data_IF_445644849848
#
_entry.id   IF_445644849848
#
_cell.length_a   1.000
_cell.length_b   1.000
_cell.length_c   1.000
_cell.angle_alpha   90.00
_cell.angle_beta   90.00
_cell.angle_gamma   90.00
#
_symmetry.space_group_name_H-M   'P 1'
#
loop_
_entity.id
_entity.type
_entity.pdbx_description
1 polymer ?
#
# COMPACT_ATOMS: atom_id res chain seq x y z
N UNK A 1 4.23 1.12 12.64
CA UNK A 1 3.23 0.06 11.40
C UNK A 1 1.47 1.10 11.89
N UNK A 2 1.19 1.40 10.94
CA UNK A 2 -0.27 1.59 10.86
C UNK A 2 -1.05 0.56 10.26
N UNK A 3 -2.31 0.12 11.07
CA UNK A 3 -3.14 -1.02 10.81
C UNK A 3 -4.31 -0.48 10.75
N UNK A 4 -5.23 -1.40 10.01
CA UNK A 4 -6.98 -1.25 10.15
C UNK A 4 -7.43 -1.89 11.46
N UNK A 5 -8.54 -1.94 11.69
CA UNK A 5 -9.14 -2.34 12.63
C UNK A 5 -9.55 -3.30 13.03
N UNK A 6 -9.39 -4.08 11.72
CA UNK A 6 -9.48 -5.57 11.51
C UNK A 6 -8.16 -5.97 11.96
N UNK A 7 -7.34 -5.87 11.50
CA UNK A 7 -5.33 -6.49 11.90
C UNK A 7 -5.49 -6.12 13.45
N UNK A 8 -5.98 -4.46 13.78
CA UNK A 8 -5.88 -4.30 14.80
C UNK A 8 -6.04 -5.04 16.37
N UNK A 9 -7.35 -5.51 16.19
CA UNK A 9 -8.75 -6.60 16.90
C UNK A 9 -7.74 -7.64 16.78
N UNK A 10 -7.43 -8.65 15.87
CA UNK A 10 -6.23 -9.59 15.61
C UNK A 10 -5.39 -9.87 16.56
N UNK A 11 -4.24 -8.10 16.52
CA UNK A 11 -3.26 -8.07 17.54
C UNK A 11 -3.02 -8.11 18.65
N UNK A 12 -4.71 -7.57 18.69
CA UNK A 12 -5.14 -7.50 20.41
C UNK A 12 -5.70 -9.06 20.85
N UNK A 13 -5.90 -9.64 20.23
CA UNK A 13 -6.40 -10.80 20.48
C UNK A 13 -5.37 -12.00 20.37
N UNK A 14 -4.13 -11.90 20.23
CA UNK A 14 -2.99 -12.84 20.47
C UNK A 14 -2.71 -13.04 22.16
N UNK A 15 -2.47 -13.64 22.36
CA UNK A 15 -2.08 -14.21 24.00
C UNK A 15 -1.14 -14.04 24.43
N UNK A 16 -0.09 -14.02 23.19
CA UNK A 16 1.81 -12.97 23.76
C UNK A 16 1.30 -11.79 24.13
N UNK A 17 0.27 -10.66 23.72
CA UNK A 17 -0.09 -9.61 23.64
C UNK A 17 -1.01 -9.21 24.81
N UNK A 18 -1.75 -10.28 25.14
CA UNK A 18 -3.01 -9.91 26.12
C UNK A 18 -2.73 -10.57 27.54
N UNK A 19 -1.44 -11.65 27.36
CA UNK A 19 -1.39 -12.06 28.88
C UNK A 19 -0.28 -11.21 29.34
N UNK A 20 0.11 -10.78 30.88
CA UNK A 20 0.70 -9.94 31.31
C UNK A 20 1.69 -10.09 32.22
N UNK A 21 1.91 -11.86 32.10
CA UNK A 21 3.20 -12.58 31.82
C UNK A 21 4.46 -12.65 30.97
N UNK A 22 3.46 -12.95 30.11
CA UNK A 22 4.20 -12.54 28.64
C UNK A 22 4.50 -11.15 27.77
N UNK A 23 3.64 -10.04 27.62
CA UNK A 23 3.39 -9.25 27.56
C UNK A 23 4.13 -7.97 28.53
N UNK A 24 4.34 -7.96 29.83
CA UNK A 24 5.09 -7.04 30.92
C UNK A 24 3.97 -6.42 31.24
N UNK A 25 2.90 -6.32 30.41
CA UNK A 25 1.65 -5.04 30.65
C UNK A 25 0.33 -5.23 30.49
N UNK A 26 -0.87 -4.88 31.10
CA UNK A 26 -2.03 -5.05 31.03
C UNK A 26 -2.92 -4.17 30.02
N UNK A 27 -1.81 -3.00 29.51
CA UNK A 27 -2.32 -1.85 28.60
C UNK A 27 -3.30 -2.86 27.71
N UNK A 28 -3.01 -3.90 26.69
CA UNK A 28 -3.74 -4.54 25.94
C UNK A 28 -5.07 -4.84 26.07
N UNK A 29 -4.77 -5.62 27.25
CA UNK A 29 -6.28 -6.09 28.24
C UNK A 29 -7.70 -5.17 28.43
N UNK A 30 -6.98 -3.86 28.57
CA UNK A 30 -7.61 -2.96 29.62
C UNK A 30 -7.80 -1.60 28.70
N UNK A 31 -6.87 -1.29 28.04
CA UNK A 31 -7.43 -0.22 27.32
C UNK A 31 -6.88 -0.67 25.43
N UNK A 32 -6.93 -1.76 25.29
CA UNK A 32 -7.07 -2.05 23.74
C UNK A 32 -5.60 -1.55 23.22
N UNK A 33 -4.65 -1.18 23.80
CA UNK A 33 -3.33 -0.36 23.60
C UNK A 33 -2.58 -1.47 23.20
N UNK A 34 -2.00 -1.80 22.02
CA UNK A 34 -0.87 -2.83 21.47
C UNK A 34 0.83 -2.31 21.49
N UNK A 35 0.67 -1.16 22.00
CA UNK A 35 1.53 -0.35 22.12
C UNK A 35 3.31 -0.12 20.84
N UNK A 36 4.29 -0.74 21.76
CA UNK A 36 5.28 -0.52 20.87
C UNK A 36 5.84 -2.13 20.85
N UNK A 37 5.90 -2.58 19.94
CA UNK A 37 6.02 -4.39 19.61
C UNK A 37 7.13 -4.67 19.03
N UNK A 38 8.14 -5.15 18.93
CA UNK A 38 9.30 -5.73 18.23
C UNK A 38 9.73 -4.45 17.88
N UNK A 39 9.98 -3.62 18.36
CA UNK A 39 10.75 -1.97 18.62
C UNK A 39 9.88 -1.03 17.44
N UNK A 40 8.56 -1.51 17.04
CA UNK A 40 7.61 -1.17 15.84
C UNK A 40 6.67 -0.35 16.45
N UNK A 41 6.42 0.97 16.68
CA UNK A 41 5.04 2.22 17.63
C UNK A 41 3.87 1.46 16.50
N UNK A 42 2.80 0.74 17.37
CA UNK A 42 1.61 0.74 16.44
C UNK A 42 0.32 1.34 16.35
N UNK A 43 -0.18 1.89 15.27
CA UNK A 43 -1.05 3.06 15.40
C UNK A 43 -2.84 2.20 14.91
N UNK A 44 -3.34 2.46 14.94
CA UNK A 44 -4.85 1.99 14.60
C UNK A 44 -5.41 3.62 13.55
N UNK A 45 -6.00 3.01 12.21
CA UNK A 45 -6.54 4.07 11.47
C UNK A 45 -7.42 3.70 10.45
N UNK A 46 -8.32 4.05 10.80
CA UNK A 46 -9.83 4.21 9.74
C UNK A 46 -10.07 4.11 8.42
N UNK A 47 -8.82 4.98 8.29
CA UNK A 47 -8.10 5.54 6.72
C UNK A 47 -8.10 4.85 5.87
N UNK A 48 -7.51 3.59 6.36
CA UNK A 48 -7.03 2.59 5.99
C UNK A 48 -7.46 1.92 4.60
N UNK A 49 -7.24 1.89 3.69
CA UNK A 49 -8.34 1.60 2.31
C UNK A 49 -7.77 0.07 2.12
N UNK A 50 -8.99 -0.75 1.54
CA UNK A 50 -8.92 -2.12 0.89
C UNK A 50 -8.52 -1.97 -0.22
N UNK A 51 -8.15 -2.81 -1.03
CA UNK A 51 -7.94 -2.62 -2.38
C UNK A 51 -8.53 -3.95 -2.39
N UNK A 52 -9.40 -3.46 -3.88
CA UNK A 52 -10.35 -4.70 -4.57
C UNK A 52 -9.50 -5.27 -5.70
N UNK A 53 -8.98 -6.08 -5.85
CA UNK A 53 -8.83 -6.94 -7.45
C UNK A 53 -9.46 -7.14 -8.06
N UNK A 54 -8.65 -6.55 -9.63
CA UNK A 54 -9.57 -6.85 -10.48
C UNK A 54 -9.64 -7.80 -11.65
N UNK A 55 -8.26 -8.73 -11.22
CA UNK A 55 -7.62 -9.43 -12.17
C UNK A 55 -8.71 -10.91 -11.49
N UNK A 56 -8.97 -11.51 -12.39
CA UNK A 56 -9.72 -13.00 -12.29
C UNK A 56 -9.24 -13.87 -13.07
N UNK A 57 -9.19 -14.77 -12.93
CA UNK A 57 -8.88 -16.36 -14.19
C UNK A 57 -7.24 -16.96 -13.34
N UNK A 58 -6.86 -17.17 -14.43
CA UNK A 58 -5.29 -18.12 -14.00
C UNK A 58 -4.68 -17.74 -14.76
N UNK A 59 -4.10 -16.40 -15.09
CA UNK A 59 -3.19 -15.84 -15.75
C UNK A 59 -1.93 -16.59 -15.84
N UNK A 60 -1.53 -16.69 -17.50
CA UNK A 60 -0.21 -17.14 -17.72
C UNK A 60 0.98 -16.09 -17.88
N UNK A 61 1.89 -16.11 -18.70
CA UNK A 61 2.50 -15.05 -19.51
C UNK A 61 2.51 -15.91 -20.70
N UNK A 62 1.84 -15.16 -21.44
CA UNK A 62 2.18 -15.09 -23.10
C UNK A 62 3.15 -14.54 -23.78
N UNK A 63 4.49 -15.18 -24.09
CA UNK A 63 5.04 -15.24 -25.36
C UNK A 63 6.41 -16.06 -25.33
N UNK A 64 6.13 -16.63 -26.61
CA UNK A 64 7.10 -17.79 -27.03
C UNK A 64 8.14 -17.38 -26.64
N UNK A 65 9.03 -16.12 -26.39
CA UNK A 65 10.07 -16.03 -26.09
C UNK A 65 10.66 -15.98 -24.27
N UNK A 66 9.62 -16.19 -23.91
CA UNK A 66 9.71 -15.58 -22.30
C UNK A 66 10.35 -14.14 -22.25
N UNK A 67 10.25 -13.58 -21.38
CA UNK A 67 10.89 -12.00 -20.96
C UNK A 67 12.21 -12.19 -20.16
N UNK A 68 13.28 -11.55 -20.47
CA UNK A 68 14.10 -11.40 -19.25
C UNK A 68 13.75 -10.56 -18.22
N UNK A 69 15.06 -11.04 -17.56
CA UNK A 69 15.59 -10.16 -16.06
C UNK A 69 15.51 -8.64 -16.39
N UNK A 70 14.95 -7.56 -15.71
CA UNK A 70 14.78 -6.34 -16.44
C UNK A 70 13.55 -5.84 -17.02
N UNK A 71 12.60 -6.75 -17.36
CA UNK A 71 11.37 -5.99 -18.40
C UNK A 71 10.25 -5.89 -17.47
N UNK A 72 9.73 -4.45 -17.79
CA UNK A 72 8.64 -3.55 -16.88
C UNK A 72 7.29 -4.20 -17.37
N UNK A 73 7.25 -4.46 -18.81
CA UNK A 73 5.99 -4.93 -19.21
C UNK A 73 5.77 -6.61 -19.80
N UNK A 74 4.69 -7.10 -19.67
CA UNK A 74 4.59 -8.35 -19.72
C UNK A 74 3.29 -8.49 -20.44
N UNK A 75 3.30 -9.57 -21.21
CA UNK A 75 1.63 -9.74 -22.03
C UNK A 75 1.23 -11.20 -21.04
N UNK A 76 -0.32 -11.32 -20.99
CA UNK A 76 -0.76 -12.30 -20.13
C UNK A 76 -1.95 -12.19 -20.22
N UNK A 77 -2.19 -13.58 -20.83
CA UNK A 77 -3.63 -14.73 -20.78
C UNK A 77 -4.07 -15.24 -19.78
N UNK A 78 -4.91 -15.75 -20.46
CA UNK A 78 -5.66 -17.16 -19.08
C UNK A 78 -6.81 -16.01 -18.18
N UNK A 79 -7.22 -14.60 -19.00
CA UNK A 79 -7.83 -13.73 -17.91
C UNK A 79 -9.44 -13.87 -18.15
N UNK A 80 -9.95 -14.05 -16.82
CA UNK A 80 -11.60 -13.56 -16.98
C UNK A 80 -12.15 -12.19 -16.47
N UNK A 81 -11.35 -11.77 -16.05
CA UNK A 81 -11.47 -10.41 -16.13
C UNK A 81 -10.32 -9.61 -15.79
N UNK A 82 -9.80 -7.70 -16.19
CA UNK A 82 -8.23 -7.40 -16.06
C UNK A 82 -8.32 -7.51 -15.14
N UNK A 83 -6.69 -6.93 -15.11
CA UNK A 83 -5.81 -6.46 -14.35
C UNK A 83 -6.14 -4.88 -14.39
N UNK A 84 -6.29 -4.58 -12.78
CA UNK A 84 -6.39 -3.25 -12.17
C UNK A 84 -5.04 -2.72 -11.39
N UNK A 85 -4.79 -1.52 -11.72
CA UNK A 85 -3.57 -0.87 -11.47
C UNK A 85 -3.69 -1.07 -9.70
N UNK A 86 -2.65 -1.24 -9.30
CA UNK A 86 -2.42 -1.34 -8.17
C UNK A 86 -2.56 -3.12 -7.31
N UNK A 87 -3.30 -3.99 -8.30
CA UNK A 87 -3.18 -5.66 -8.18
C UNK A 87 -1.89 -5.68 -7.72
N UNK A 88 -1.82 -6.85 -6.75
CA UNK A 88 -0.51 -7.36 -6.58
C UNK A 88 -0.34 -9.00 -6.89
N UNK A 89 0.59 -9.33 -7.93
CA UNK A 89 0.36 -10.75 -7.98
C UNK A 89 2.12 -11.28 -7.85
N UNK A 90 2.32 -13.05 -7.39
CA UNK A 90 3.66 -13.66 -7.60
C UNK A 90 3.45 -13.83 -8.79
N UNK A 91 4.88 -13.90 -9.48
CA UNK A 91 5.37 -14.66 -10.77
C UNK A 91 7.14 -15.26 -10.37
N UNK A 92 7.51 -16.13 -10.41
CA UNK A 92 8.83 -16.87 -10.25
C UNK A 92 9.25 -16.88 -9.17
N UNK A 93 8.21 -16.48 -7.94
CA UNK A 93 8.40 -16.61 -6.43
C UNK A 93 8.99 -14.77 -6.07
N UNK A 94 8.64 -13.77 -6.98
CA UNK A 94 8.92 -13.02 -6.43
C UNK A 94 7.16 -12.09 -6.68
N UNK A 95 7.30 -10.77 -5.53
CA UNK A 95 6.04 -9.91 -5.96
C UNK A 95 5.90 -9.03 -6.59
N UNK A 96 5.19 -8.51 -7.30
CA UNK A 96 4.98 -7.60 -8.75
C UNK A 96 3.52 -6.77 -8.44
N UNK A 97 3.53 -5.66 -8.59
CA UNK A 97 2.38 -4.69 -8.32
C UNK A 97 2.35 -4.16 -9.76
N UNK A 98 0.89 -4.05 -10.65
CA UNK A 98 0.42 -3.87 -11.35
C UNK A 98 0.29 -2.14 -11.47
N UNK A 99 1.31 -1.13 -12.41
CA UNK A 99 1.41 0.42 -12.09
C UNK A 99 0.58 0.80 -13.63
N UNK A 100 0.04 0.19 -14.18
CA UNK A 100 -0.55 0.17 -15.83
C UNK A 100 -0.49 -0.78 -16.23
N UNK A 101 -2.08 -0.81 -16.88
CA UNK A 101 -2.79 -1.83 -17.20
C UNK A 101 -3.34 -1.72 -18.54
N UNK A 102 -3.35 -2.37 -20.08
CA UNK A 102 -3.88 -2.13 -21.35
C UNK A 102 -5.64 -2.45 -21.28
N UNK A 103 -6.23 -2.50 -22.25
CA UNK A 103 -6.96 -3.04 -22.20
C UNK A 103 -7.15 -4.13 -22.63
N UNK A 104 -8.50 -5.21 -21.59
CA UNK A 104 -8.63 -6.61 -21.84
C UNK A 104 -9.17 -7.09 -23.11
N UNK A 105 -8.32 -7.66 -23.76
CA UNK A 105 -8.53 -8.46 -25.25
C UNK A 105 -8.74 -9.60 -25.28
N UNK A 106 -10.54 -10.22 -25.71
CA UNK A 106 -10.53 -11.77 -25.69
C UNK A 106 -10.35 -12.70 -23.86
N UNK A 107 -8.97 -12.57 -23.36
CA UNK A 107 -8.70 -12.64 -22.20
C UNK A 107 -7.27 -12.55 -21.77
N UNK A 108 -6.68 -11.42 -23.02
CA UNK A 108 -5.18 -11.41 -22.94
C UNK A 108 -4.86 -9.87 -22.52
N UNK A 109 -3.73 -9.54 -21.95
CA UNK A 109 -3.71 -8.24 -21.60
C UNK A 109 -1.95 -7.82 -21.04
N UNK A 110 -1.95 -6.36 -21.77
CA UNK A 110 -0.44 -6.20 -21.24
C UNK A 110 -0.39 -5.35 -20.11
N UNK A 111 0.35 -5.67 -19.50
CA UNK A 111 0.45 -5.26 -17.58
C UNK A 111 2.19 -4.00 -17.80
N UNK A 112 2.01 -3.53 -17.28
CA UNK A 112 3.41 -2.94 -17.02
C UNK A 112 3.49 -3.09 -15.31
N UNK A 113 4.61 -3.66 -15.34
CA UNK A 113 4.67 -3.49 -13.40
C UNK A 113 5.86 -3.02 -12.94
N UNK A 114 5.90 -2.97 -11.39
CA UNK A 114 7.02 -2.70 -10.48
C UNK A 114 7.03 -3.55 -9.27
N UNK A 115 8.56 -4.10 -8.81
CA UNK A 115 9.47 -3.49 -9.69
C UNK A 115 9.52 -4.59 -11.07
N UNK A 116 10.68 -4.08 -11.62
CA UNK A 116 10.70 -4.42 -13.35
C UNK A 116 11.65 -6.05 -12.61
N UNK A 117 11.17 -7.40 -13.35
CA UNK A 117 11.17 -8.43 -13.27
C UNK A 117 12.76 -8.50 -12.79
N UNK A 118 12.58 -9.47 -11.65
CA UNK A 118 14.12 -9.98 -10.89
C UNK A 118 14.79 -11.00 -11.55
N UNK A 119 14.19 -12.17 -12.43
CA UNK A 119 14.42 -12.90 -12.82
C UNK A 119 13.46 -13.35 -14.32
N UNK A 120 14.71 -14.14 -15.01
CA UNK A 120 13.69 -14.34 -16.43
C UNK A 120 12.55 -15.71 -16.16
N UNK A 121 11.59 -15.17 -17.21
CA UNK A 121 10.08 -15.92 -16.98
C UNK A 121 10.19 -16.65 -18.15
N UNK A 122 9.36 -17.61 -18.13
CA UNK A 122 8.99 -18.39 -19.48
C UNK A 122 7.73 -18.15 -20.06
N UNK A 123 7.12 -18.65 -21.10
CA UNK A 123 5.90 -18.82 -21.69
C UNK A 123 5.26 -19.72 -20.85
N UNK A 124 3.94 -19.49 -20.84
CA UNK A 124 2.84 -20.23 -19.24
C UNK A 124 3.44 -20.28 -18.16
N UNK A 125 4.20 -19.29 -17.79
CA UNK A 125 4.57 -18.99 -16.34
C UNK A 125 3.17 -18.46 -15.69
N UNK A 126 2.70 -19.53 -14.80
CA UNK A 126 1.93 -18.83 -13.67
C UNK A 126 2.04 -17.79 -12.72
N UNK A 127 0.78 -16.73 -12.59
CA UNK A 127 1.14 -15.86 -12.56
C UNK A 127 -0.03 -16.05 -10.70
N UNK A 128 0.66 -15.65 -9.45
CA UNK A 128 -0.52 -16.18 -8.44
C UNK A 128 -0.72 -14.61 -8.24
N UNK A 129 -2.28 -14.04 -8.46
CA UNK A 129 -2.86 -13.03 -8.16
C UNK A 129 -2.97 -13.00 -6.39
N UNK A 130 -3.21 -11.85 -6.14
CA UNK A 130 -3.13 -11.82 -4.56
C UNK A 130 -4.85 -11.29 -4.53
N UNK A 131 -5.29 -11.79 -3.96
CA UNK A 131 -6.87 -11.49 -3.77
C UNK A 131 -7.53 -9.96 -2.89
N UNK A 132 -8.41 -9.78 -2.91
CA UNK A 132 -8.30 -8.43 -2.67
C UNK A 132 -8.48 -8.56 -0.85
N UNK A 133 -7.21 -7.43 -0.64
CA UNK A 133 -6.89 -7.28 0.53
C UNK A 133 -6.52 -5.72 1.30
N UNK A 134 -6.71 -5.46 2.31
CA UNK A 134 -6.29 -4.42 2.84
C UNK A 134 -5.07 -4.02 3.72
N UNK A 135 -4.39 -2.76 2.77
CA UNK A 135 -2.85 -2.56 2.36
C UNK A 135 -2.40 -1.87 3.92
N UNK A 136 -2.05 -2.43 4.73
CA UNK A 136 -1.23 -2.47 6.45
C UNK A 136 0.04 -1.83 5.65
N UNK A 137 0.60 -0.73 6.51
CA UNK A 137 1.81 -0.21 6.40
C UNK A 137 2.74 -0.35 7.76
N UNK A 138 3.82 -0.19 7.22
CA UNK A 138 5.23 -0.08 8.23
C UNK A 138 6.35 0.02 7.43
N UNK A 139 6.64 1.26 8.29
CA UNK A 139 7.47 2.42 7.86
C UNK A 139 8.50 2.99 8.96
N UNK A 140 9.67 3.34 8.37
CA UNK A 140 10.25 3.99 9.41
C UNK A 140 10.12 5.38 9.35
N UNK A 141 10.63 6.16 10.77
CA UNK A 141 10.42 7.51 10.60
C UNK A 141 10.52 8.47 9.43
N UNK A 142 11.68 8.23 8.64
CA UNK A 142 12.32 8.78 7.72
C UNK A 142 11.88 8.54 6.32
N UNK A 143 10.58 7.52 6.07
CA UNK A 143 10.26 6.97 4.92
C UNK A 143 9.45 8.24 4.36
N UNK A 144 8.74 9.45 5.08
CA UNK A 144 8.36 10.26 4.56
C UNK A 144 8.96 11.63 5.21
N UNK A 145 8.13 12.85 4.04
CA UNK A 145 8.75 13.72 5.05
C UNK A 145 7.93 15.21 4.37
N UNK A 146 7.48 15.36 5.25
CA UNK A 146 6.21 16.54 5.11
C UNK A 146 6.83 18.06 5.67
N UNK A 147 7.33 19.13 4.71
CA UNK A 147 7.87 20.15 4.45
C UNK A 147 6.48 21.14 3.74
N UNK A 148 6.16 21.90 4.92
CA UNK A 148 5.81 23.26 4.36
C UNK A 148 6.61 24.30 4.57
N UNK A 149 6.03 25.28 3.73
CA UNK A 149 6.48 26.84 3.40
C UNK A 149 5.35 27.72 3.73
N UNK A 150 6.05 28.75 4.54
CA UNK A 150 5.58 29.66 4.56
C UNK A 150 4.68 30.88 3.10
N UNK A 151 3.81 30.88 3.04
CA UNK A 151 3.25 31.56 2.04
C UNK A 151 3.25 32.95 2.14
N UNK A 152 3.47 33.79 1.15
CA UNK A 152 3.68 35.56 0.80
C UNK A 152 1.92 35.86 1.63
N UNK A 153 2.50 36.99 1.88
CA UNK A 153 0.88 37.57 2.39
C UNK A 153 0.49 38.48 1.00
N UNK A 154 -0.46 38.37 0.83
CA UNK A 154 -0.90 39.05 -0.41
C UNK A 154 -1.29 40.83 0.03
N UNK A 155 -0.17 41.08 -0.72
CA UNK A 155 -0.70 42.58 -0.59
C UNK A 155 -2.24 43.30 -0.55
N UNK A 156 -2.75 44.42 0.16
CA UNK A 156 -4.40 44.94 0.25
C UNK A 156 -5.12 44.01 0.90
N UNK A 157 -4.88 42.84 2.12
CA UNK A 157 -5.39 42.24 2.28
C UNK A 157 -4.91 41.92 3.81
N UNK A 158 -6.25 41.78 4.52
CA UNK A 158 -5.88 41.17 5.99
C UNK A 158 -5.64 39.72 6.19
N UNK A 159 -3.81 39.19 6.00
CA UNK A 159 -3.96 38.29 6.35
C UNK A 159 -2.48 37.96 7.39
N UNK A 160 -2.55 36.67 8.15
CA UNK A 160 -1.41 36.36 9.00
C UNK A 160 -0.92 34.91 8.52
N UNK A 161 0.53 34.59 8.95
CA UNK A 161 0.92 33.31 8.86
C UNK A 161 1.53 32.86 10.04
N UNK A 162 0.50 31.61 10.44
CA UNK A 162 1.08 31.01 11.61
C UNK A 162 1.42 29.67 11.81
N UNK A 163 1.87 29.38 12.42
CA UNK A 163 2.54 27.65 12.59
C UNK A 163 2.54 26.86 14.15
N UNK A 164 1.87 25.50 13.41
CA UNK A 164 1.89 24.60 14.54
C UNK A 164 2.16 23.63 14.33
N UNK A 165 2.75 23.00 14.53
CA UNK A 165 3.66 21.58 14.83
C UNK A 165 3.69 21.08 13.46
N UNK A 166 5.10 22.44 13.16
CA UNK A 166 5.70 21.78 11.91
C UNK A 166 4.55 22.28 11.21
N UNK A 167 3.56 22.75 10.69
CA UNK A 167 2.39 22.73 9.49
C UNK A 167 2.14 24.30 9.57
N UNK A 168 2.72 24.95 8.28
CA UNK A 168 2.32 26.26 8.35
C UNK A 168 1.12 26.39 7.46
N UNK A 169 0.36 27.91 8.46
CA UNK A 169 -0.75 28.10 7.65
C UNK A 169 -1.00 29.58 7.01
N UNK A 170 -1.52 29.95 5.96
CA UNK A 170 -1.97 31.60 6.47
C UNK A 170 -3.30 31.41 6.09
N UNK A 171 -3.62 32.32 6.85
CA UNK A 171 -5.23 32.75 7.04
C UNK A 171 -5.22 34.30 6.35
N UNK A 172 -6.32 33.93 5.62
CA UNK A 172 -6.60 35.00 4.26
C UNK A 172 -8.18 35.74 4.83
N UNK A 173 -8.50 37.32 5.48
CA UNK A 173 -9.79 37.29 6.03
C UNK A 173 -9.92 38.69 4.68
N UNK A 174 -11.53 38.36 3.77
CA UNK A 174 -11.76 38.64 2.76
C UNK A 174 -13.27 39.03 3.33
N UNK A 175 -13.70 40.48 2.96
CA UNK A 175 -14.56 40.91 2.96
C UNK A 175 -15.27 40.95 1.80
N UNK A 176 -16.67 39.91 1.33
CA UNK A 176 -17.37 40.70 0.60
C UNK A 176 -18.15 41.20 0.05
#
# INVERSE_FOLDING_TARGET
>A
GVWDTEADAKFVALDSLVECDKAGTNRALREGEIGRVYGIDNYTSQAIKTHATGAAGAPLVDNAGGYEKGATTIHVDGLTAAFAVGDVFTLGGHQYVVTAAGELSTADQDITIYPALKASVKDNDALTVAASHTANLVFHENAFAFVTRPLAVPAGVEAYVTSYNGVTMRVVRGYN
#
